data_IF_383175014302
#
_entry.id   IF_383175014302
#
_cell.length_a   1.000
_cell.length_b   1.000
_cell.length_c   1.000
_cell.angle_alpha   90.00
_cell.angle_beta   90.00
_cell.angle_gamma   90.00
#
_symmetry.space_group_name_H-M   'P 1'
#
loop_
_entity.id
_entity.type
_entity.pdbx_description
1 polymer ?
#
# COMPACT_ATOMS: atom_id res chain seq x y z
N UNK A 1 10.45 8.04 14.41
CA UNK A 1 9.85 7.78 12.47
C UNK A 1 9.23 6.98 12.23
N UNK A 2 7.84 7.26 12.06
CA UNK A 2 7.07 5.69 10.56
C UNK A 2 8.40 5.63 9.22
N UNK A 3 8.43 4.35 8.81
CA UNK A 3 9.10 4.21 7.87
C UNK A 3 7.95 4.68 6.42
N UNK A 4 7.85 4.81 5.41
CA UNK A 4 6.81 4.66 4.52
C UNK A 4 6.11 3.22 4.71
N UNK A 5 7.09 1.92 5.03
CA UNK A 5 6.35 0.35 4.91
C UNK A 5 5.40 0.57 6.16
N UNK A 6 5.55 0.99 6.95
CA UNK A 6 4.46 1.37 8.19
C UNK A 6 3.28 1.90 8.23
N UNK A 7 3.74 3.48 7.29
CA UNK A 7 2.66 3.91 6.74
C UNK A 7 1.65 2.82 5.83
N UNK A 8 1.88 2.14 4.90
CA UNK A 8 0.93 1.66 4.05
C UNK A 8 0.52 0.48 4.88
N UNK A 9 1.01 0.49 5.55
CA UNK A 9 0.24 -0.47 6.38
C UNK A 9 -0.77 -0.37 7.41
N UNK A 10 -0.46 0.82 8.38
CA UNK A 10 -1.40 1.26 9.20
C UNK A 10 -2.58 1.90 8.66
N UNK A 11 -2.45 2.40 7.20
CA UNK A 11 -3.66 2.68 6.22
C UNK A 11 -4.32 1.44 6.24
N UNK A 12 -3.90 0.75 5.62
CA UNK A 12 -4.96 -0.49 5.01
C UNK A 12 -5.46 -0.98 6.14
N UNK A 13 -4.60 -1.19 7.36
CA UNK A 13 -5.54 -1.44 8.61
C UNK A 13 -6.80 -0.63 9.27
N UNK A 14 -6.28 0.42 9.47
CA UNK A 14 -7.27 1.45 10.10
C UNK A 14 -8.57 1.72 9.10
N UNK A 15 -8.40 1.17 7.80
CA UNK A 15 -9.52 1.04 6.90
C UNK A 15 -10.26 -0.05 7.07
N UNK A 16 -9.32 -1.13 7.60
CA UNK A 16 -10.07 -2.92 7.36
C UNK A 16 -10.25 -3.38 6.11
N UNK A 17 -8.96 -2.94 5.51
CA UNK A 17 -8.65 -3.10 3.56
C UNK A 17 -7.37 -4.45 4.01
N UNK A 18 -8.06 -5.01 3.09
CA UNK A 18 -6.64 -6.43 2.79
C UNK A 18 -5.63 -6.03 2.11
N UNK A 19 -4.79 -6.73 1.95
CA UNK A 19 -3.63 -6.47 0.37
C UNK A 19 -4.23 -6.44 -0.70
N UNK A 20 -5.20 -7.39 -0.77
CA UNK A 20 -6.48 -7.48 -2.56
C UNK A 20 -7.21 -6.22 -2.29
N UNK A 21 -7.89 -5.72 -1.97
CA UNK A 21 -8.50 -4.79 -1.76
C UNK A 21 -7.82 -3.50 -2.61
N UNK A 22 -6.63 -3.09 -1.74
CA UNK A 22 -5.71 -1.80 -2.08
C UNK A 22 -4.95 -2.23 -3.26
N UNK A 23 -4.61 -3.76 -3.94
CA UNK A 23 -3.80 -4.27 -5.16
C UNK A 23 -4.92 -3.31 -6.39
N UNK A 24 -5.97 -4.05 -5.42
CA UNK A 24 -7.42 -3.83 -6.71
C UNK A 24 -7.62 -2.68 -6.97
N UNK A 25 -7.59 -1.48 -5.77
CA UNK A 25 -7.67 -0.04 -5.95
C UNK A 25 -6.32 0.48 -6.97
N UNK A 26 -5.28 -0.18 -6.38
CA UNK A 26 -4.02 0.18 -7.47
C UNK A 26 -3.98 -0.32 -8.94
N UNK A 27 -4.73 -1.21 -8.90
CA UNK A 27 -4.72 -2.06 -10.48
C UNK A 27 -3.32 -2.93 -10.99
N UNK A 28 -3.07 -3.08 -9.38
CA UNK A 28 -2.18 -4.06 -9.39
C UNK A 28 -2.35 -5.63 -8.63
N UNK A 29 -1.33 -6.67 -9.03
CA UNK A 29 -1.85 -7.71 -8.27
C UNK A 29 -1.32 -7.87 -6.95
N UNK A 30 -2.50 -8.27 -5.94
CA UNK A 30 -2.13 -8.31 -4.38
C UNK A 30 -0.65 -8.88 -4.16
N UNK A 31 0.14 -10.03 -4.94
CA UNK A 31 1.45 -10.23 -4.75
C UNK A 31 2.52 -8.53 -4.94
N UNK A 32 2.38 -7.81 -5.96
CA UNK A 32 2.94 -6.61 -5.96
C UNK A 32 2.99 -5.67 -5.02
N UNK A 33 1.44 -5.47 -4.43
CA UNK A 33 1.17 -4.80 -3.29
C UNK A 33 2.20 -5.24 -1.67
N UNK A 34 2.18 -6.63 -1.97
CA UNK A 34 2.86 -7.51 -0.95
C UNK A 34 4.84 -6.97 -1.21
N UNK A 35 4.99 -6.74 -2.18
CA UNK A 35 6.62 -5.98 -2.22
C UNK A 35 6.28 -5.08 -1.73
N UNK A 36 5.45 -3.71 -1.71
CA UNK A 36 5.41 -2.29 -1.31
C UNK A 36 5.22 -2.64 0.15
N UNK A 37 4.69 -3.65 0.53
CA UNK A 37 4.76 -3.63 1.98
C UNK A 37 5.67 -4.46 2.77
N UNK A 38 6.62 -5.11 2.25
CA UNK A 38 7.83 -5.91 2.69
C UNK A 38 8.93 -4.89 2.20
N UNK A 39 9.11 -3.97 1.73
CA UNK A 39 10.28 -2.89 1.25
C UNK A 39 11.04 -3.34 -0.05
N UNK A 40 10.59 -4.83 -0.58
CA UNK A 40 11.14 -5.49 -1.67
C UNK A 40 10.97 -4.44 -2.82
N UNK A 41 9.96 -3.89 -3.44
CA UNK A 41 10.05 -2.91 -4.31
C UNK A 41 9.14 -1.24 -3.63
N UNK A 42 9.78 -0.48 -4.08
CA UNK A 42 9.43 1.23 -3.70
C UNK A 42 8.28 1.10 -4.38
N UNK A 43 7.21 2.23 -3.62
CA UNK A 43 5.92 2.36 -3.82
C UNK A 43 6.17 3.56 -4.89
N UNK A 44 5.67 3.83 -6.28
CA UNK A 44 5.86 4.72 -6.65
C UNK A 44 4.89 5.75 -6.55
N UNK A 45 5.40 7.37 -6.60
CA UNK A 45 4.47 8.51 -6.17
C UNK A 45 3.05 8.64 -6.43
N UNK A 46 2.36 7.79 -7.96
CA UNK A 46 1.48 7.75 -8.08
C UNK A 46 0.46 7.02 -7.22
N UNK A 47 0.83 5.89 -6.47
CA UNK A 47 0.30 4.87 -5.73
C UNK A 47 0.30 5.47 -4.59
N UNK A 48 1.23 5.92 -3.84
CA UNK A 48 1.25 6.78 -2.91
C UNK A 48 0.59 7.89 -2.75
N UNK A 49 0.29 8.34 -3.74
CA UNK A 49 -0.74 9.72 -4.19
C UNK A 49 -2.35 8.97 -3.75
N UNK A 50 -2.16 8.36 -4.49
CA UNK A 50 -3.63 7.76 -4.32
C UNK A 50 -4.29 6.90 -3.00
N UNK A 51 -3.10 6.51 -1.99
CA UNK A 51 -3.42 5.71 -1.17
C UNK A 51 -3.66 7.35 0.22
N UNK A 52 -2.98 7.98 -0.14
CA UNK A 52 -2.79 9.30 0.91
C UNK A 52 -4.29 9.67 0.38
N UNK A 53 -5.15 10.02 -0.45
CA UNK A 53 -6.56 10.18 -0.60
C UNK A 53 -7.37 9.28 0.26
N UNK A 54 -7.43 8.35 0.91
CA UNK A 54 -8.06 7.78 1.94
C UNK A 54 -8.29 8.68 3.26
#
# INVERSE_FOLDING_TARGET
MKTIIELLRELREDHDLSQTDIAAELGISQQHYSKYETGDHEIPLRHFIKLAEY
#
